data_IF_919876166187
#
_entry.id   IF_919876166187
#
_cell.length_a   1.000
_cell.length_b   1.000
_cell.length_c   1.000
_cell.angle_alpha   90.00
_cell.angle_beta   90.00
_cell.angle_gamma   90.00
#
_symmetry.space_group_name_H-M   'P 1'
#
loop_
_entity.id
_entity.type
_entity.pdbx_description
1 polymer ?
#
# COMPACT_ATOMS: atom_id res chain seq x y z
N UNK A 1 -40.14 -16.59 -7.70
CA UNK A 1 -39.89 -15.77 -6.02
C UNK A 1 -38.93 -15.32 -6.12
N UNK A 2 -38.03 -14.46 -6.51
CA UNK A 2 -36.49 -14.69 -6.79
C UNK A 2 -36.06 -13.98 -4.88
N UNK A 3 -35.40 -15.22 -4.08
CA UNK A 3 -34.91 -15.01 -3.02
C UNK A 3 -33.78 -14.12 -2.96
N UNK A 4 -34.04 -12.82 -2.69
CA UNK A 4 -32.88 -11.58 -2.16
C UNK A 4 -31.80 -12.03 -1.98
N UNK A 5 -30.58 -13.30 -2.22
CA UNK A 5 -29.49 -13.22 -1.67
C UNK A 5 -29.18 -11.97 -0.67
N UNK A 6 -28.93 -12.43 0.45
CA UNK A 6 -28.88 -11.63 1.31
C UNK A 6 -27.22 -10.94 1.00
N UNK A 7 -26.76 -9.58 0.71
CA UNK A 7 -25.86 -8.83 0.30
C UNK A 7 -24.64 -9.25 1.60
N UNK A 8 -25.06 -10.21 2.67
CA UNK A 8 -23.58 -10.65 3.69
C UNK A 8 -23.32 -12.17 3.41
N UNK A 9 -23.13 -12.64 1.93
CA UNK A 9 -22.76 -13.76 1.54
C UNK A 9 -22.09 -13.81 0.82
N UNK A 10 -21.27 -12.22 0.12
CA UNK A 10 -20.77 -12.42 -1.01
C UNK A 10 -19.03 -12.09 -0.05
N UNK A 11 -19.03 -12.31 1.25
CA UNK A 11 -18.24 -12.25 2.41
C UNK A 11 -17.05 -13.39 2.15
N UNK A 12 -15.75 -13.53 1.43
CA UNK A 12 -14.78 -14.34 1.16
C UNK A 12 -14.87 -15.32 0.02
N UNK A 13 -15.24 -14.82 -1.19
CA UNK A 13 -14.31 -14.89 -2.33
C UNK A 13 -13.11 -14.56 -1.61
N UNK A 14 -12.12 -15.23 -1.24
CA UNK A 14 -10.67 -14.90 -0.93
C UNK A 14 -10.21 -14.43 -2.09
N UNK A 15 -10.09 -13.05 -2.41
CA UNK A 15 -9.68 -13.10 -3.46
C UNK A 15 -7.85 -13.40 -3.59
N UNK A 16 -6.99 -14.12 -4.37
CA UNK A 16 -5.86 -14.53 -4.25
C UNK A 16 -4.87 -13.06 -4.32
N UNK A 17 -3.59 -13.19 -3.39
CA UNK A 17 -2.96 -11.80 -3.32
C UNK A 17 -2.70 -11.57 -4.72
N UNK A 18 -2.46 -10.18 -4.69
CA UNK A 18 -1.59 -9.32 -5.79
C UNK A 18 -0.41 -10.20 -6.12
N UNK A 19 0.27 -10.68 -6.91
CA UNK A 19 1.44 -10.99 -7.79
C UNK A 19 2.57 -9.61 -7.09
N UNK A 20 3.23 -10.48 -6.64
CA UNK A 20 4.35 -9.77 -5.80
C UNK A 20 3.93 -8.93 -4.71
N UNK A 21 3.11 -8.92 -4.43
CA UNK A 21 2.92 -8.59 -2.58
C UNK A 21 3.29 -9.60 -1.50
N UNK A 22 3.58 -10.77 -1.57
CA UNK A 22 3.77 -11.80 -1.00
C UNK A 22 5.27 -12.09 -1.27
N UNK A 23 6.05 -11.04 -1.93
CA UNK A 23 7.50 -11.02 -1.67
C UNK A 23 8.01 -9.91 -0.39
N UNK A 24 7.52 -8.85 0.09
CA UNK A 24 6.98 -7.95 1.00
C UNK A 24 7.99 -8.50 2.00
N UNK A 25 9.10 -8.26 2.47
CA UNK A 25 10.08 -8.22 4.08
C UNK A 25 8.61 -7.77 5.38
N UNK A 26 8.24 -6.39 4.71
CA UNK A 26 7.41 -6.05 5.99
C UNK A 26 5.74 -6.23 5.91
N UNK A 27 5.28 -6.39 5.01
CA UNK A 27 3.92 -6.89 5.44
C UNK A 27 3.51 -8.39 5.55
N UNK A 28 3.14 -9.02 5.98
CA UNK A 28 2.25 -10.45 6.43
C UNK A 28 0.89 -10.49 5.07
N UNK A 29 0.54 -11.82 5.10
CA UNK A 29 -0.30 -12.08 4.50
C UNK A 29 -1.42 -11.35 4.55
N UNK A 30 -1.48 -11.17 6.13
CA UNK A 30 -3.21 -10.55 6.71
C UNK A 30 -2.97 -9.09 6.30
N UNK A 31 -2.06 -8.30 6.67
CA UNK A 31 -1.39 -7.08 6.54
C UNK A 31 -2.30 -6.68 4.66
N UNK A 32 -1.47 -7.85 3.87
CA UNK A 32 -1.62 -7.52 2.62
C UNK A 32 -3.00 -7.50 2.49
N UNK A 33 -4.08 -8.18 2.78
CA UNK A 33 -5.28 -8.16 2.52
C UNK A 33 -5.93 -7.29 3.34
N UNK A 34 -5.52 -6.78 4.27
CA UNK A 34 -6.16 -5.57 4.81
C UNK A 34 -5.96 -4.21 3.88
N UNK A 35 -4.36 -3.99 3.41
CA UNK A 35 -4.09 -3.24 2.44
C UNK A 35 -4.49 -3.30 0.76
N UNK A 36 -5.47 -4.15 0.27
CA UNK A 36 -5.90 -4.50 -1.36
C UNK A 36 -7.75 -3.68 -0.55
N UNK A 37 -8.05 -4.13 0.94
CA UNK A 37 -9.24 -3.46 1.03
C UNK A 37 -9.86 -1.79 0.84
N UNK A 38 -8.52 -0.93 1.46
CA UNK A 38 -8.24 0.14 1.44
C UNK A 38 -7.33 0.70 0.39
N UNK A 39 -6.97 0.23 -0.52
CA UNK A 39 -6.46 0.67 -1.47
C UNK A 39 -7.63 0.96 -2.82
N UNK A 40 -7.41 2.49 -3.46
CA UNK A 40 -8.42 3.15 -4.45
C UNK A 40 -8.77 1.74 -5.23
N UNK A 41 -10.31 1.72 -5.87
CA UNK A 41 -10.76 0.51 -6.83
C UNK A 41 -9.80 0.40 -8.10
N UNK A 42 -9.32 1.46 -8.58
CA UNK A 42 -8.26 1.10 -9.86
C UNK A 42 -7.17 0.88 -9.52
N UNK A 43 -6.63 0.16 -8.14
CA UNK A 43 -5.51 -0.46 -7.62
C UNK A 43 -5.74 -1.29 -7.51
N UNK A 44 -6.80 -2.04 -7.24
CA UNK A 44 -7.52 -3.31 -7.23
C UNK A 44 -7.31 -4.34 -8.26
N UNK A 45 -6.71 -5.68 -7.80
CA UNK A 45 -6.24 -6.65 -8.86
C UNK A 45 -5.03 -6.20 -9.48
N UNK A 46 -4.23 -4.94 -9.48
CA UNK A 46 -3.02 -4.97 -10.21
C UNK A 46 -2.04 -5.52 -9.33
N UNK A 47 -0.96 -6.24 -10.15
CA UNK A 47 0.21 -7.14 -9.34
C UNK A 47 0.99 -5.40 -8.53
N UNK A 48 1.76 -6.20 -7.39
CA UNK A 48 2.59 -4.79 -6.69
C UNK A 48 4.26 -5.02 -6.78
N UNK A 49 4.21 -3.74 -7.47
CA UNK A 49 5.72 -4.13 -8.25
C UNK A 49 7.01 -3.20 -6.98
N UNK A 50 7.58 -4.20 -6.48
CA UNK A 50 8.34 -3.36 -5.78
C UNK A 50 9.69 -2.51 -6.33
N UNK A 51 9.18 -0.93 -6.60
CA UNK A 51 10.10 -0.01 -7.39
C UNK A 51 11.20 0.35 -6.08
N UNK A 52 11.41 0.23 -5.11
CA UNK A 52 12.25 0.41 -4.10
C UNK A 52 12.66 -0.04 -2.66
N UNK A 53 13.34 -1.24 -2.26
CA UNK A 53 13.56 -1.55 -0.93
C UNK A 53 14.93 -0.84 -0.52
N UNK A 54 14.80 -0.87 0.86
CA UNK A 54 16.00 0.32 1.12
C UNK A 54 16.83 -0.31 1.33
N UNK A 55 16.75 -2.11 2.22
CA UNK A 55 17.51 -3.19 2.27
C UNK A 55 18.42 -3.83 0.95
N UNK A 56 18.18 -3.42 -0.26
CA UNK A 56 18.70 -3.94 -1.88
C UNK A 56 19.06 -2.57 -2.09
N UNK A 57 18.75 -1.25 -2.05
CA UNK A 57 18.71 0.02 -3.03
C UNK A 57 19.47 1.14 -2.06
N UNK A 58 19.73 0.57 -0.81
CA UNK A 58 20.47 1.88 0.69
C UNK A 58 19.22 2.63 0.96
N UNK A 59 20.01 3.55 2.02
CA UNK A 59 18.92 4.51 2.22
C UNK A 59 18.83 5.98 1.76
N UNK A 60 19.26 5.86 0.64
CA UNK A 60 19.61 7.59 0.36
C UNK A 60 18.19 7.91 -0.66
N UNK A 61 17.89 8.99 -0.50
CA UNK A 61 16.58 9.34 -0.94
C UNK A 61 17.03 10.03 -2.57
N UNK A 62 17.94 10.01 -2.77
CA UNK A 62 18.88 10.53 -4.15
C UNK A 62 17.93 9.24 -4.98
N UNK A 63 18.71 7.84 -4.76
CA UNK A 63 18.42 6.71 -5.18
C UNK A 63 17.02 6.35 -5.20
N UNK A 64 16.36 6.55 -4.23
CA UNK A 64 14.75 6.16 -4.16
C UNK A 64 14.55 7.27 -5.08
N UNK A 65 14.81 8.34 -5.50
CA UNK A 65 13.73 9.61 -6.99
C UNK A 65 14.19 9.16 -8.05
N UNK A 66 15.38 8.62 -7.97
CA UNK A 66 15.85 7.98 -9.51
C UNK A 66 15.17 6.98 -9.86
N UNK A 67 14.78 5.68 -9.41
CA UNK A 67 14.02 5.26 -9.31
C UNK A 67 12.85 4.97 -9.51
N UNK A 68 12.10 6.21 -9.11
CA UNK A 68 10.87 6.54 -9.32
C UNK A 68 10.45 7.10 -10.50
N UNK A 69 11.40 7.80 -11.39
CA UNK A 69 11.58 8.41 -12.39
C UNK A 69 11.73 7.73 -13.47
N UNK A 70 12.12 6.60 -13.41
CA UNK A 70 11.97 5.53 -14.49
C UNK A 70 10.45 4.49 -14.32
N UNK A 71 9.78 4.90 -13.40
CA UNK A 71 8.44 4.37 -13.37
C UNK A 71 7.69 6.00 -13.96
N UNK A 72 6.86 6.36 -14.69
CA UNK A 72 6.30 7.22 -15.36
C UNK A 72 5.10 7.32 -14.42
N UNK A 73 4.10 8.38 -14.73
CA UNK A 73 3.08 8.75 -13.81
C UNK A 73 1.60 8.05 -14.05
N UNK A 74 1.94 6.97 -14.90
CA UNK A 74 1.27 5.84 -15.40
C UNK A 74 1.12 4.75 -14.17
N UNK A 75 1.99 4.77 -13.30
CA UNK A 75 1.96 3.77 -12.06
C UNK A 75 1.71 4.29 -11.27
N UNK A 76 0.44 5.01 -11.42
CA UNK A 76 -0.18 5.21 -9.76
C UNK A 76 -1.80 4.46 -9.76
N UNK A 77 -1.85 4.28 -7.95
CA UNK A 77 -0.84 4.56 -7.13
C UNK A 77 0.02 4.23 -6.39
N UNK A 78 0.99 5.30 -5.80
CA UNK A 78 2.40 4.19 -5.26
C UNK A 78 2.09 4.12 -4.04
N UNK A 79 2.61 2.65 -3.35
CA UNK A 79 2.21 2.19 -1.91
C UNK A 79 3.55 2.87 -1.05
N UNK A 80 3.19 3.45 -0.57
CA UNK A 80 5.06 3.52 0.60
C UNK A 80 4.36 2.46 2.14
N UNK A 81 5.55 1.95 1.97
CA UNK A 81 5.76 1.16 3.45
C UNK A 81 6.85 1.20 4.31
N UNK A 82 6.97 1.74 5.42
CA UNK A 82 7.75 1.91 6.30
C UNK A 82 7.33 1.03 7.60
N UNK A 83 8.99 0.29 7.91
CA UNK A 83 9.17 -0.27 9.60
C UNK A 83 10.01 0.52 10.06
N UNK A 84 9.44 1.09 11.19
CA UNK A 84 10.34 1.72 12.13
C UNK A 84 11.02 0.53 13.18
N UNK A 85 12.09 1.39 13.58
CA UNK A 85 12.44 0.45 14.70
C UNK A 85 12.24 -0.05 15.70
N UNK A 86 11.16 0.44 16.24
CA UNK A 86 10.22 -0.17 17.33
C UNK A 86 8.61 -0.95 16.72
N UNK A 87 9.48 -1.37 16.02
CA UNK A 87 8.33 -2.36 14.99
C UNK A 87 7.30 -2.02 14.63
N UNK A 88 6.81 -0.82 14.42
CA UNK A 88 6.03 -0.03 13.83
C UNK A 88 5.37 0.11 12.25
N UNK A 89 4.52 -0.59 11.84
CA UNK A 89 4.36 -0.37 10.60
C UNK A 89 3.63 0.76 9.84
N UNK A 90 3.51 1.46 9.24
CA UNK A 90 2.99 2.67 8.62
C UNK A 90 3.76 3.59 7.49
N UNK A 91 2.77 4.09 6.52
CA UNK A 91 2.62 4.74 5.07
C UNK A 91 1.76 5.52 4.62
N UNK A 92 2.29 5.61 3.43
CA UNK A 92 1.48 6.32 2.94
C UNK A 92 0.96 5.82 1.08
N UNK A 93 -0.51 5.73 1.03
CA UNK A 93 -0.84 5.97 -0.62
C UNK A 93 -0.77 7.22 -1.09
N UNK A 94 0.57 6.76 -2.16
CA UNK A 94 0.12 8.58 -3.02
C UNK A 94 -0.24 8.41 -4.20
N UNK A 95 -0.67 9.19 -4.82
CA UNK A 95 -1.87 9.10 -6.21
C UNK A 95 -0.73 9.57 -7.08
N UNK A 96 0.80 9.88 -6.74
CA UNK A 96 1.50 10.34 -7.98
C UNK A 96 2.80 9.69 -7.47
N UNK A 97 3.91 9.50 -8.72
CA UNK A 97 4.84 8.81 -8.73
C UNK A 97 6.13 10.20 -7.53
N UNK A 98 6.77 9.72 -6.54
CA UNK A 98 7.05 10.38 -5.69
C UNK A 98 8.34 11.19 -6.29
N UNK A 99 8.20 12.46 -6.58
CA UNK A 99 9.72 13.38 -6.84
C UNK A 99 9.65 14.32 -6.26
N UNK A 100 10.98 15.37 -6.13
CA UNK A 100 11.07 16.26 -5.22
C UNK A 100 10.44 17.44 -6.47
N UNK A 101 9.83 18.30 -5.62
CA UNK A 101 8.99 19.58 -5.90
C UNK A 101 9.23 20.55 -4.99
N UNK A 102 8.79 21.95 -5.80
CA UNK A 102 8.99 23.29 -4.85
C UNK A 102 7.89 23.43 -4.52
N UNK A 103 6.75 22.49 -4.70
CA UNK A 103 5.38 22.59 -4.73
C UNK A 103 5.01 21.37 -3.89
N UNK A 104 3.68 21.28 -2.96
CA UNK A 104 2.82 20.01 -2.58
C UNK A 104 2.19 19.94 -3.92
N UNK A 105 2.03 18.04 -4.52
CA UNK A 105 1.32 17.76 -5.49
C UNK A 105 0.87 16.32 -4.81
N UNK A 106 -0.14 16.00 -5.81
CA UNK A 106 -1.06 14.57 -5.88
C UNK A 106 -2.77 14.97 -5.65
N UNK A 107 -3.87 14.06 -5.66
CA UNK A 107 -5.03 14.35 -5.36
C UNK A 107 -5.36 13.78 -4.27
N UNK A 108 -6.81 14.60 -3.75
CA UNK A 108 -7.13 14.39 -2.16
C UNK A 108 -8.03 12.90 -2.02
N UNK A 109 -8.22 12.35 -3.36
CA UNK A 109 -9.10 10.96 -3.46
C UNK A 109 -8.16 9.89 -3.29
N UNK A 110 -7.21 9.62 -3.46
CA UNK A 110 -6.02 8.94 -3.40
C UNK A 110 -4.88 9.16 -2.99
N UNK A 111 -4.54 10.05 -2.42
CA UNK A 111 -3.85 10.12 -1.43
C UNK A 111 -4.04 9.86 0.26
N UNK A 112 -3.79 8.85 1.32
CA UNK A 112 -3.81 9.00 2.25
C UNK A 112 -2.69 8.16 3.45
N UNK A 113 -2.91 8.33 4.46
CA UNK A 113 -1.58 7.67 5.33
C UNK A 113 -2.32 6.97 6.22
N UNK A 114 -1.83 5.81 6.33
CA UNK A 114 -2.21 4.41 7.22
C UNK A 114 -1.05 3.91 8.36
N UNK A 115 -1.69 3.66 9.34
CA UNK A 115 -0.66 3.00 10.51
C UNK A 115 -1.62 1.76 10.92
N UNK A 116 -0.72 0.45 10.80
CA UNK A 116 -1.55 -0.87 11.55
C UNK A 116 -0.99 -0.52 13.13
N UNK A 117 -2.51 -1.18 13.82
CA UNK A 117 -2.22 -0.95 15.17
C UNK A 117 -2.21 -2.20 15.39
N UNK A 118 -1.54 -2.94 16.26
CA UNK A 118 -1.00 -4.33 16.92
C UNK A 118 -2.36 -4.09 17.67
N UNK A 119 -3.48 -5.46 18.23
CA UNK A 119 -3.96 -5.10 19.33
C UNK A 119 -3.83 -5.01 20.60
N UNK A 120 -2.46 -5.00 20.97
CA UNK A 120 -1.91 -5.19 22.37
C UNK A 120 -2.09 -3.22 22.17
N UNK A 121 -1.89 -2.23 21.86
CA UNK A 121 -1.92 -0.76 21.98
C UNK A 121 -3.67 -0.82 22.08
N UNK A 122 -4.25 -1.80 21.85
CA UNK A 122 -5.81 -1.34 22.34
C UNK A 122 -6.76 -1.35 23.66
N UNK A 123 -5.80 -2.09 24.05
CA UNK A 123 -6.40 -3.01 25.16
C UNK A 123 -5.63 -1.73 26.10
N UNK A 124 -4.82 -0.93 26.30
CA UNK A 124 -4.50 -0.11 27.17
C UNK A 124 -5.17 1.55 27.59
N UNK A 125 -6.43 1.44 26.62
CA UNK A 125 -7.24 2.79 26.82
C UNK A 125 -8.53 2.08 27.83
#
# INVERSE_FOLDING_TARGET
MCRRMSLDQLDKVVLPLPDGAASSQILDEVMIRQMVDVLPARAAGYPWINIYNSEKHGFSLHTFYRKMIDWDEEMSPTLLIIRDCNKNIFGAVVSTTVRPNEHFFGTGDSCFLYKYVDDLELNQK
#
